data_IF_452814317823
#
_entry.id   IF_452814317823
#
_cell.length_a   1.000
_cell.length_b   1.000
_cell.length_c   1.000
_cell.angle_alpha   90.00
_cell.angle_beta   90.00
_cell.angle_gamma   90.00
#
_symmetry.space_group_name_H-M   'P 1'
#
loop_
_entity.id
_entity.type
_entity.pdbx_description
1 polymer ?
#
# COMPACT_ATOMS: atom_id res chain seq x y z
N UNK A 1 4.49 -7.24 -3.08
CA UNK A 1 5.42 -6.16 -2.43
C UNK A 1 6.78 -5.82 -2.98
N UNK A 2 6.66 -6.76 -4.33
CA UNK A 2 8.29 -5.96 -5.02
C UNK A 2 8.15 -4.48 -5.67
N UNK A 3 7.03 -3.83 -5.97
CA UNK A 3 7.03 -3.21 -6.24
C UNK A 3 6.98 -2.01 -5.37
N UNK A 4 6.88 -1.77 -4.08
CA UNK A 4 7.50 -0.94 -3.02
C UNK A 4 8.78 -0.63 -3.08
N UNK A 5 9.51 -2.37 -2.75
CA UNK A 5 10.80 -2.61 -2.74
C UNK A 5 11.54 -1.51 -4.25
N UNK A 6 11.06 -1.51 -5.41
CA UNK A 6 11.42 -0.88 -6.33
C UNK A 6 11.24 0.74 -6.21
N UNK A 7 9.91 0.69 -6.16
CA UNK A 7 10.01 2.51 -5.93
C UNK A 7 10.63 2.85 -5.48
N UNK A 8 11.28 2.40 -4.07
CA UNK A 8 12.02 3.06 -3.25
C UNK A 8 13.72 3.07 -3.80
N UNK A 9 13.66 2.50 -4.95
CA UNK A 9 15.16 2.67 -6.09
C UNK A 9 14.81 3.83 -6.57
N UNK A 10 14.00 4.50 -7.03
CA UNK A 10 13.80 5.38 -7.84
C UNK A 10 13.97 6.70 -7.42
N UNK A 11 14.32 6.83 -6.33
CA UNK A 11 14.74 8.46 -5.27
C UNK A 11 14.38 9.16 -5.80
N UNK A 12 12.90 10.05 -6.22
CA UNK A 12 12.21 11.10 -6.11
C UNK A 12 11.30 10.06 -5.06
N UNK A 13 10.39 11.17 -4.49
CA UNK A 13 9.35 10.92 -3.49
C UNK A 13 8.13 11.02 -4.12
N UNK A 14 8.09 11.26 -5.81
CA UNK A 14 6.83 11.01 -6.56
C UNK A 14 6.82 10.00 -6.81
N UNK A 15 8.16 9.19 -8.02
CA UNK A 15 7.71 8.18 -7.96
C UNK A 15 7.74 6.80 -7.06
N UNK A 16 8.12 6.83 -5.71
CA UNK A 16 8.14 6.43 -4.72
C UNK A 16 6.95 6.34 -4.23
N UNK A 17 6.28 7.54 -4.35
CA UNK A 17 4.62 7.31 -3.77
C UNK A 17 3.88 6.80 -4.91
N UNK A 18 4.10 6.95 -6.35
CA UNK A 18 3.47 6.35 -6.87
C UNK A 18 3.52 4.32 -7.02
N UNK A 19 4.48 4.11 -6.55
CA UNK A 19 4.97 3.01 -6.82
C UNK A 19 3.75 2.40 -5.52
N UNK A 20 3.96 2.86 -4.25
CA UNK A 20 2.78 2.42 -2.64
C UNK A 20 1.59 2.96 -3.53
N UNK A 21 1.31 3.48 -4.36
CA UNK A 21 -0.36 3.79 -4.73
C UNK A 21 -0.45 2.58 -5.87
N UNK A 22 0.44 1.87 -6.66
CA UNK A 22 0.38 0.89 -7.45
C UNK A 22 -0.35 -0.29 -6.64
N UNK A 23 1.02 -0.31 -5.40
CA UNK A 23 0.49 -1.86 -4.53
C UNK A 23 -0.63 -1.57 -3.64
N UNK A 24 -1.00 -0.57 -3.26
CA UNK A 24 -2.60 -0.31 -2.73
C UNK A 24 -3.78 -0.30 -3.64
N UNK A 25 -3.52 -0.45 -4.95
CA UNK A 25 -4.75 -1.19 -5.96
C UNK A 25 -4.46 -2.56 -5.79
N UNK A 26 -3.52 -2.92 -5.96
CA UNK A 26 -3.13 -4.20 -5.84
C UNK A 26 -3.80 -5.08 -4.66
N UNK A 27 -3.91 -4.29 -3.45
CA UNK A 27 -4.92 -4.55 -2.06
C UNK A 27 -6.36 -4.62 -2.67
N UNK A 28 -6.85 -3.55 -2.81
CA UNK A 28 -7.95 -3.24 -3.46
C UNK A 28 -8.51 -4.76 -3.69
N UNK A 29 -7.98 -4.76 -5.15
CA UNK A 29 -8.44 -5.92 -6.37
C UNK A 29 -8.35 -7.51 -5.29
N UNK A 30 -6.83 -7.55 -4.44
CA UNK A 30 -6.98 -8.82 -3.24
C UNK A 30 -8.35 -8.67 -2.07
N UNK A 31 -8.71 -7.22 -2.05
CA UNK A 31 -9.96 -7.33 -1.17
C UNK A 31 -11.54 -8.09 -1.93
N UNK A 32 -11.39 -7.51 -3.17
CA UNK A 32 -12.41 -7.42 -3.88
C UNK A 32 -12.42 -9.19 -3.99
N UNK A 33 -11.42 -9.74 -4.38
CA UNK A 33 -11.26 -11.43 -4.22
C UNK A 33 -11.72 -11.91 -3.04
N UNK A 34 -11.16 -11.27 -2.24
CA UNK A 34 -11.65 -12.45 -0.96
C UNK A 34 -13.43 -12.13 -0.08
N UNK A 35 -13.77 -10.40 -0.99
CA UNK A 35 -15.07 -10.89 -0.87
C UNK A 35 -16.26 -11.83 -1.55
N UNK A 36 -15.54 -11.88 -2.82
CA UNK A 36 -15.94 -12.99 -3.94
C UNK A 36 -15.43 -14.28 -3.67
N UNK A 37 -14.64 -14.65 -3.03
CA UNK A 37 -14.56 -16.27 -2.35
C UNK A 37 -15.33 -16.51 -1.09
N UNK A 38 -16.10 -15.01 0.01
CA UNK A 38 -17.07 -15.30 0.70
C UNK A 38 -18.24 -15.80 0.06
N UNK A 39 -18.40 -14.71 -0.78
CA UNK A 39 -20.12 -15.27 -1.50
C UNK A 39 -19.97 -16.46 -2.27
N UNK A 40 -19.47 -16.59 -2.36
CA UNK A 40 -19.04 -17.99 -3.26
C UNK A 40 -18.78 -19.37 -1.99
N UNK A 41 -18.73 -18.89 -0.87
CA UNK A 41 -18.84 -19.32 0.44
C UNK A 41 -17.32 -20.48 0.80
N UNK A 42 -16.27 -20.16 -0.05
CA UNK A 42 -15.32 -20.58 0.12
C UNK A 42 -14.37 -20.44 1.53
N UNK A 43 -14.78 -19.68 2.16
CA UNK A 43 -13.99 -18.82 3.08
C UNK A 43 -15.54 -18.76 4.26
N UNK A 44 -15.10 -18.73 5.48
CA UNK A 44 -16.27 -18.65 6.68
C UNK A 44 -16.11 -16.96 6.80
N UNK A 45 -17.01 -16.96 7.53
CA UNK A 45 -17.44 -15.30 7.71
C UNK A 45 -16.71 -15.13 8.82
N UNK A 46 -15.84 -15.53 9.74
CA UNK A 46 -14.76 -15.20 11.03
C UNK A 46 -13.71 -14.96 9.82
N UNK A 47 -12.76 -15.78 9.08
CA UNK A 47 -11.93 -15.69 7.81
C UNK A 47 -12.35 -14.59 7.20
N UNK A 48 -13.39 -14.15 6.71
CA UNK A 48 -13.74 -12.99 5.72
C UNK A 48 -13.41 -11.47 6.58
N UNK A 49 -14.12 -11.32 7.73
CA UNK A 49 -14.12 -10.68 8.93
C UNK A 49 -12.32 -10.37 9.21
N UNK A 50 -11.84 -11.10 9.07
CA UNK A 50 -10.15 -11.50 9.22
C UNK A 50 -9.52 -10.24 8.28
N UNK A 51 -10.03 -10.86 7.40
CA UNK A 51 -9.47 -10.00 6.15
C UNK A 51 -9.78 -8.52 5.77
N UNK A 52 -11.19 -8.41 6.04
CA UNK A 52 -11.30 -6.98 6.10
C UNK A 52 -10.98 -6.17 7.06
N UNK A 53 -10.77 -6.47 8.23
CA UNK A 53 -9.81 -5.76 9.37
C UNK A 53 -8.19 -5.87 9.21
N UNK A 54 -7.81 -6.52 8.30
CA UNK A 54 -6.20 -6.64 7.67
C UNK A 54 -6.39 -5.65 6.69
N UNK A 55 -7.32 -5.42 5.83
CA UNK A 55 -7.18 -4.51 4.57
C UNK A 55 -7.68 -3.28 5.13
N UNK A 56 -8.33 -3.02 6.02
CA UNK A 56 -8.91 -2.06 6.33
C UNK A 56 -7.35 -1.12 7.14
N UNK A 57 -6.69 -2.00 8.08
CA UNK A 57 -5.57 -1.53 8.49
C UNK A 57 -4.42 -1.16 7.94
N UNK A 58 -4.39 -2.12 6.82
CA UNK A 58 -3.42 -2.16 5.38
C UNK A 58 -3.22 -0.86 5.17
N UNK A 59 -4.57 -0.40 4.62
CA UNK A 59 -4.56 0.83 3.65
C UNK A 59 -4.89 1.68 4.66
N UNK A 60 -5.25 2.10 5.77
CA UNK A 60 -4.90 2.73 7.13
C UNK A 60 -3.03 3.35 7.07
N UNK A 61 -2.85 2.45 7.07
CA UNK A 61 -1.00 2.41 7.05
C UNK A 61 -0.52 3.18 6.09
N UNK A 62 -1.13 2.36 4.79
CA UNK A 62 -0.14 3.53 3.42
C UNK A 62 -0.83 4.69 3.36
N UNK A 63 -1.77 5.05 3.89
CA UNK A 63 -2.22 6.47 4.03
C UNK A 63 -1.07 7.46 4.47
N UNK A 64 -1.45 6.83 6.25
CA UNK A 64 -0.64 7.35 6.64
C UNK A 64 1.23 7.43 6.29
N UNK A 65 1.71 6.63 5.67
CA UNK A 65 2.86 6.49 5.23
C UNK A 65 3.09 7.27 3.83
N UNK A 66 2.17 7.37 3.02
CA UNK A 66 2.26 8.39 1.69
C UNK A 66 1.74 9.60 2.60
N UNK A 67 1.35 10.26 3.68
CA UNK A 67 1.33 11.64 4.14
C UNK A 67 2.36 11.67 4.87
N UNK A 68 3.15 11.32 5.15
CA UNK A 68 4.43 11.13 6.18
C UNK A 68 5.66 11.32 4.97
N UNK A 69 5.24 10.38 3.82
CA UNK A 69 6.55 11.04 2.51
C UNK A 69 6.23 12.17 2.31
N UNK A 70 5.03 12.39 1.41
CA UNK A 70 5.05 13.71 1.36
C UNK A 70 5.31 15.33 1.75
N UNK A 71 4.99 14.90 3.55
CA UNK A 71 5.50 15.80 4.68
C UNK A 71 6.65 16.02 4.53
N UNK A 72 7.47 14.84 4.81
CA UNK A 72 9.24 14.87 4.58
C UNK A 72 9.71 15.40 3.28
N UNK A 73 9.04 15.53 2.14
CA UNK A 73 9.57 15.81 0.49
C UNK A 73 9.21 17.73 0.96
N UNK A 74 7.96 17.77 1.30
CA UNK A 74 7.85 18.99 1.24
C UNK A 74 8.61 20.45 2.59
N UNK A 75 9.38 19.27 3.47
CA UNK A 75 10.11 19.87 4.46
C UNK A 75 11.48 19.97 4.24
N UNK A 76 11.84 19.38 2.94
CA UNK A 76 13.35 19.19 2.12
C UNK A 76 14.07 17.93 2.87
N UNK A 77 13.22 17.21 3.82
CA UNK A 77 13.92 16.75 4.48
C UNK A 77 14.35 14.67 3.94
N UNK A 78 13.78 15.00 2.70
CA UNK A 78 14.09 13.61 1.98
C UNK A 78 15.47 13.78 0.91
N UNK A 79 15.85 12.80 1.57
CA UNK A 79 17.45 12.55 1.45
C UNK A 79 17.07 11.42 0.33
N UNK A 80 17.64 11.68 -0.85
CA UNK A 80 17.95 10.65 -1.39
C UNK A 80 18.88 9.96 -1.60
N UNK A 81 18.69 8.53 -1.60
CA UNK A 81 20.13 7.62 -1.07
C UNK A 81 21.18 7.71 -2.33
N UNK A 82 20.78 8.13 -3.43
CA UNK A 82 20.88 7.50 -5.11
C UNK A 82 21.81 8.53 -5.53
N UNK A 83 21.53 9.79 -4.66
CA UNK A 83 22.52 10.98 -5.56
C UNK A 83 23.52 10.41 -6.24
N UNK A 84 24.33 10.50 -7.37
CA UNK A 84 25.25 10.64 -8.05
C UNK A 84 25.88 12.27 -8.10
#
# INVERSE_FOLDING_TARGET
MNIIREGYRRDTVGEFGHSIKISAGSLEELEGDADDCFEDRLITEEEHNKFKDLFGRTNNQIDHYLDSLYKLNREGKWKSRFKK
#
